data_IF_759117947455
#
_entry.id   IF_759117947455
#
_cell.length_a   1.000
_cell.length_b   1.000
_cell.length_c   1.000
_cell.angle_alpha   90.00
_cell.angle_beta   90.00
_cell.angle_gamma   90.00
#
_symmetry.space_group_name_H-M   'P 1'
#
loop_
_entity.id
_entity.type
_entity.pdbx_description
1 polymer ?
#
# COMPACT_ATOMS: atom_id res chain seq x y z
N UNK A 1 -15.61 -29.90 -36.07
CA UNK A 1 -13.86 -30.77 -36.04
C UNK A 1 -13.81 -29.86 -33.90
N UNK A 2 -14.28 -30.76 -33.14
CA UNK A 2 -14.13 -30.29 -31.60
C UNK A 2 -12.68 -31.07 -31.29
N UNK A 3 -11.97 -29.83 -30.95
CA UNK A 3 -11.19 -29.54 -30.41
C UNK A 3 -11.27 -30.25 -28.77
N UNK A 4 -10.65 -31.18 -28.65
CA UNK A 4 -11.19 -32.10 -27.08
C UNK A 4 -9.78 -31.48 -26.03
N UNK A 5 -10.10 -30.47 -25.75
CA UNK A 5 -8.60 -29.89 -24.72
C UNK A 5 -8.27 -31.10 -23.46
N UNK A 6 -8.00 -31.94 -23.89
CA UNK A 6 -7.13 -32.93 -22.71
C UNK A 6 -6.29 -31.81 -21.69
N UNK A 7 -7.45 -31.95 -20.45
CA UNK A 7 -6.80 -31.82 -18.84
C UNK A 7 -6.59 -32.67 -18.35
N UNK A 8 -5.23 -32.77 -18.86
CA UNK A 8 -4.68 -34.53 -17.59
C UNK A 8 -4.82 -33.45 -16.26
N UNK A 9 -5.15 -34.42 -15.45
CA UNK A 9 -5.46 -34.66 -14.44
C UNK A 9 -4.03 -34.86 -13.78
N UNK A 10 -2.96 -34.03 -13.75
CA UNK A 10 -1.43 -34.27 -12.95
C UNK A 10 -2.11 -34.36 -11.70
N UNK A 11 -2.01 -35.21 -10.57
CA UNK A 11 -2.70 -35.75 -9.16
C UNK A 11 -0.99 -34.45 -8.63
N UNK A 12 -1.94 -33.95 -7.80
CA UNK A 12 -0.91 -32.74 -7.38
C UNK A 12 -0.47 -32.70 -6.29
N UNK A 13 -0.59 -34.16 -5.78
CA UNK A 13 0.70 -34.72 -4.74
C UNK A 13 1.87 -35.37 -4.72
N UNK A 14 1.82 -35.65 -5.86
CA UNK A 14 3.47 -36.30 -6.63
C UNK A 14 4.58 -34.84 -6.84
N UNK A 15 4.27 -33.49 -6.94
CA UNK A 15 5.23 -32.48 -7.15
C UNK A 15 5.52 -31.77 -6.36
N UNK A 16 5.09 -31.90 -5.24
CA UNK A 16 5.40 -31.47 -3.55
C UNK A 16 6.52 -31.87 -3.28
N UNK A 17 6.69 -33.72 -2.80
CA UNK A 17 7.14 -34.47 -2.04
C UNK A 17 8.88 -34.05 -2.33
N UNK A 18 9.85 -33.77 -3.16
CA UNK A 18 10.36 -33.61 -3.82
C UNK A 18 11.32 -31.99 -3.09
N UNK A 19 10.28 -31.22 -2.89
CA UNK A 19 10.31 -29.88 -2.82
C UNK A 19 10.33 -29.56 -0.94
N UNK A 20 9.98 -30.30 0.00
CA UNK A 20 9.38 -30.02 1.36
C UNK A 20 11.17 -30.59 2.24
N UNK A 21 11.86 -30.94 1.52
CA UNK A 21 13.48 -31.25 2.47
C UNK A 21 13.62 -30.08 3.49
N UNK A 22 13.05 -28.45 2.70
CA UNK A 22 13.96 -27.79 3.89
C UNK A 22 13.11 -26.75 4.39
N UNK A 23 11.28 -26.77 3.80
CA UNK A 23 10.31 -26.21 4.76
C UNK A 23 9.49 -26.91 6.14
N UNK A 24 9.46 -26.15 7.35
CA UNK A 24 8.84 -26.89 7.93
C UNK A 24 7.03 -26.47 7.50
N UNK A 25 6.64 -27.03 7.10
CA UNK A 25 5.59 -27.57 6.73
C UNK A 25 4.13 -28.00 7.53
N UNK A 26 2.93 -27.01 7.73
CA UNK A 26 1.96 -27.67 8.42
C UNK A 26 0.74 -27.70 7.42
N UNK A 27 -0.10 -28.63 7.76
CA UNK A 27 -1.25 -29.27 7.68
C UNK A 27 -2.33 -28.16 7.87
N UNK A 28 -2.66 -27.46 7.02
CA UNK A 28 -4.16 -26.68 7.33
C UNK A 28 -5.43 -27.24 6.54
N UNK A 29 -5.36 -28.34 6.69
CA UNK A 29 -6.83 -29.40 6.04
C UNK A 29 -7.99 -29.49 7.25
N UNK A 30 -9.17 -29.95 7.01
CA UNK A 30 -10.03 -30.42 7.73
C UNK A 30 -9.43 -31.08 8.61
N UNK A 31 -9.66 -31.22 10.30
CA UNK A 31 -9.56 -32.00 10.98
C UNK A 31 -11.36 -32.42 11.37
N UNK A 32 -10.96 -33.85 11.81
CA UNK A 32 -12.23 -34.64 12.40
C UNK A 32 -12.83 -33.84 13.53
N UNK A 33 -12.59 -33.25 14.32
CA UNK A 33 -12.89 -32.00 15.80
C UNK A 33 -13.94 -30.83 14.21
N UNK A 34 -13.08 -30.59 13.27
CA UNK A 34 -13.85 -29.81 12.45
C UNK A 34 -15.13 -30.21 11.81
N UNK A 35 -15.40 -31.11 11.47
CA UNK A 35 -16.81 -31.95 10.90
C UNK A 35 -17.66 -31.28 11.86
N UNK A 36 -17.46 -31.92 13.42
CA UNK A 36 -18.53 -31.93 14.36
C UNK A 36 -18.43 -30.05 14.81
N UNK A 37 -17.95 -29.62 14.63
CA UNK A 37 -17.84 -27.98 14.40
C UNK A 37 -18.35 -27.19 13.88
N UNK A 38 -18.57 -27.56 12.27
CA UNK A 38 -19.09 -27.36 11.38
C UNK A 38 -20.49 -28.10 10.84
N UNK A 39 -20.88 -28.85 11.56
CA UNK A 39 -21.71 -29.49 11.30
C UNK A 39 -22.03 -30.01 9.47
N UNK A 40 -20.41 -30.96 9.69
CA UNK A 40 -19.87 -31.10 7.54
C UNK A 40 -20.28 -32.15 7.14
N UNK A 41 -21.14 -32.48 6.22
CA UNK A 41 -21.91 -33.53 5.65
C UNK A 41 -20.66 -34.67 5.50
N UNK A 42 -20.85 -35.60 5.99
CA UNK A 42 -19.96 -36.70 5.66
C UNK A 42 -20.26 -37.67 4.29
N UNK A 43 -19.77 -37.39 3.41
CA UNK A 43 -20.00 -38.45 1.94
C UNK A 43 -19.16 -39.88 2.38
N UNK A 44 -20.40 -40.75 1.31
CA UNK A 44 -19.32 -41.97 0.92
C UNK A 44 -18.62 -41.81 0.05
N UNK A 45 -17.33 -41.98 -0.16
CA UNK A 45 -16.21 -42.46 -0.67
C UNK A 45 -15.36 -43.83 -0.90
N UNK A 46 -15.69 -44.95 -1.95
CA UNK A 46 -15.01 -46.04 -1.81
C UNK A 46 -13.72 -45.62 -2.32
N UNK A 47 -12.51 -46.26 -1.02
CA UNK A 47 -11.30 -46.31 -1.43
C UNK A 47 -10.45 -47.33 -1.95
N UNK A 48 -9.41 -47.10 -2.98
CA UNK A 48 -9.30 -48.40 -3.82
C UNK A 48 -8.03 -49.03 -2.71
N UNK A 49 -7.51 -50.42 -2.31
CA UNK A 49 -6.74 -50.88 -1.70
C UNK A 49 -5.30 -49.80 -1.70
N UNK A 50 -4.60 -49.52 -2.87
CA UNK A 50 -3.38 -48.78 -3.06
C UNK A 50 -4.01 -47.07 -2.05
N UNK A 51 -5.15 -46.92 -1.96
CA UNK A 51 -5.47 -45.39 -1.32
C UNK A 51 -5.29 -46.00 0.21
N UNK A 52 -5.98 -47.10 0.38
CA UNK A 52 -6.39 -47.60 1.79
C UNK A 52 -4.72 -48.31 2.35
N UNK A 53 -3.62 -48.67 1.30
CA UNK A 53 -2.57 -48.86 1.62
C UNK A 53 -1.43 -47.51 2.48
N UNK A 54 -1.92 -46.56 1.17
CA UNK A 54 -1.16 -45.18 1.69
C UNK A 54 -1.47 -44.21 2.84
N UNK A 55 -2.91 -44.82 3.35
CA UNK A 55 -3.49 -43.72 4.70
C UNK A 55 -2.49 -44.95 5.79
N UNK A 56 -2.60 -46.38 5.85
CA UNK A 56 -1.18 -47.07 6.23
C UNK A 56 -0.39 -46.28 6.36
N UNK A 57 0.46 -45.99 5.44
CA UNK A 57 1.94 -45.54 5.16
C UNK A 57 1.86 -43.99 6.00
N UNK A 58 1.13 -42.94 6.05
CA UNK A 58 0.74 -42.07 6.39
C UNK A 58 0.69 -42.48 8.05
N UNK A 59 -0.03 -43.30 8.46
CA UNK A 59 -0.18 -43.27 10.44
C UNK A 59 1.44 -43.97 10.72
N UNK A 60 2.07 -44.45 9.66
CA UNK A 60 3.22 -45.19 10.39
C UNK A 60 4.43 -43.70 10.46
N UNK A 61 4.30 -43.28 9.32
CA UNK A 61 5.18 -41.75 9.46
C UNK A 61 4.82 -40.85 10.27
N UNK A 62 3.44 -40.78 10.71
CA UNK A 62 3.02 -39.60 11.96
C UNK A 62 2.54 -38.85 11.54
N UNK A 63 2.49 -38.55 9.82
CA UNK A 63 1.57 -37.92 8.90
C UNK A 63 0.04 -38.07 9.47
N UNK A 64 -0.46 -38.42 10.22
CA UNK A 64 -2.15 -38.97 10.18
C UNK A 64 -2.29 -39.61 11.42
N UNK A 65 -3.24 -39.20 12.34
CA UNK A 65 -3.49 -40.09 13.49
C UNK A 65 -4.57 -41.10 13.13
N UNK A 66 -4.26 -42.55 14.22
CA UNK A 66 -5.57 -43.58 13.94
C UNK A 66 -6.69 -43.39 13.56
N UNK A 67 -7.28 -42.37 14.22
CA UNK A 67 -8.52 -42.22 14.61
C UNK A 67 -8.94 -41.19 12.80
N UNK A 68 -7.90 -40.36 12.42
CA UNK A 68 -8.22 -40.25 10.91
C UNK A 68 -8.26 -41.02 9.70
N UNK A 69 -7.36 -42.13 10.03
CA UNK A 69 -7.53 -43.24 9.20
C UNK A 69 -8.51 -44.59 9.59
N UNK A 70 -9.26 -44.29 10.51
CA UNK A 70 -10.55 -45.08 10.62
C UNK A 70 -11.41 -44.45 9.39
N UNK A 71 -12.12 -43.24 9.87
CA UNK A 71 -12.76 -42.55 9.01
C UNK A 71 -12.93 -42.71 7.70
N UNK A 72 -11.22 -42.81 7.33
CA UNK A 72 -11.35 -43.31 5.67
C UNK A 72 -11.12 -44.55 5.67
N UNK A 73 -11.19 -45.62 5.97
CA UNK A 73 -11.50 -46.86 6.68
C UNK A 73 -12.86 -47.23 6.24
N UNK A 74 -13.89 -46.58 6.99
CA UNK A 74 -15.20 -46.30 6.77
C UNK A 74 -15.84 -45.79 5.58
N UNK A 75 -15.10 -45.83 4.67
CA UNK A 75 -15.41 -45.05 3.55
C UNK A 75 -15.95 -43.75 3.54
N UNK A 76 -15.35 -42.78 4.59
CA UNK A 76 -16.19 -41.24 5.12
C UNK A 76 -15.09 -40.64 4.32
N UNK A 77 -15.81 -39.41 4.01
CA UNK A 77 -15.21 -37.96 3.41
C UNK A 77 -15.89 -36.91 3.63
N UNK A 78 -14.70 -35.84 4.03
CA UNK A 78 -15.84 -34.45 3.81
C UNK A 78 -14.79 -33.74 3.15
N UNK A 79 -15.22 -33.23 2.00
CA UNK A 79 -15.00 -31.96 0.91
C UNK A 79 -14.63 -30.79 1.70
N UNK A 80 -14.23 -30.01 1.57
CA UNK A 80 -13.40 -27.94 2.33
C UNK A 80 -14.34 -27.70 1.37
N UNK A 81 -15.04 -27.62 0.34
CA UNK A 81 -16.15 -27.12 -0.50
C UNK A 81 -17.67 -27.15 0.58
N UNK A 82 -17.78 -28.03 1.08
CA UNK A 82 -18.88 -28.42 2.23
C UNK A 82 -18.99 -27.01 3.22
N UNK A 83 -18.27 -26.66 3.68
CA UNK A 83 -18.26 -25.09 3.71
C UNK A 83 -18.91 -24.26 3.44
N UNK A 84 -19.84 -23.35 3.76
CA UNK A 84 -20.43 -22.55 3.39
C UNK A 84 -19.48 -21.50 3.14
N UNK A 85 -19.69 -20.02 2.29
CA UNK A 85 -18.44 -19.07 2.18
C UNK A 85 -18.21 -18.46 3.39
N UNK A 86 -19.25 -17.94 4.19
CA UNK A 86 -18.84 -17.58 5.12
C UNK A 86 -18.30 -17.74 6.63
N UNK A 87 -18.60 -19.37 6.64
CA UNK A 87 -17.66 -20.28 7.47
C UNK A 87 -16.35 -20.92 7.23
N UNK A 88 -15.97 -20.93 5.63
CA UNK A 88 -14.79 -20.75 4.65
C UNK A 88 -13.82 -20.31 5.57
N UNK A 89 -14.07 -18.45 5.11
CA UNK A 89 -13.69 -17.46 6.01
C UNK A 89 -12.90 -17.41 7.08
N UNK A 90 -14.05 -17.68 8.25
CA UNK A 90 -14.35 -17.98 9.76
C UNK A 90 -13.15 -19.93 9.62
N UNK A 91 -13.23 -20.02 9.12
CA UNK A 91 -12.26 -21.04 9.12
C UNK A 91 -11.18 -21.14 9.47
N UNK A 92 -10.76 -20.59 7.85
CA UNK A 92 -9.49 -19.95 7.75
C UNK A 92 -8.79 -19.28 8.70
N UNK A 93 -9.17 -17.63 9.03
CA UNK A 93 -8.73 -16.95 9.80
C UNK A 93 -8.25 -17.92 10.88
N UNK A 94 -9.02 -18.68 11.84
CA UNK A 94 -9.28 -19.64 12.98
C UNK A 94 -8.07 -20.47 12.83
N UNK A 95 -7.63 -21.21 11.96
CA UNK A 95 -6.62 -21.88 11.70
C UNK A 95 -5.47 -21.57 11.50
N UNK A 96 -5.47 -20.14 10.39
CA UNK A 96 -4.07 -19.62 10.76
C UNK A 96 -3.25 -18.97 12.07
N UNK A 97 -4.46 -18.01 12.50
CA UNK A 97 -4.04 -17.81 13.96
C UNK A 97 -3.83 -19.22 14.81
N UNK A 98 -3.82 -20.02 14.87
CA UNK A 98 -3.69 -21.18 15.48
C UNK A 98 -2.25 -21.37 15.39
N UNK A 99 -2.13 -21.43 14.29
CA UNK A 99 -0.73 -21.67 13.53
C UNK A 99 0.46 -20.63 14.13
N UNK A 100 -0.09 -19.40 14.62
CA UNK A 100 0.44 -18.26 14.72
C UNK A 100 0.73 -17.00 13.26
N UNK A 101 -0.07 -17.08 11.85
CA UNK A 101 0.00 -17.31 11.12
C UNK A 101 -1.06 -15.35 11.15
N UNK A 102 -1.02 -14.18 12.11
CA UNK A 102 -1.46 -13.10 11.65
C UNK A 102 -1.67 -11.62 10.84
N UNK A 103 -2.66 -11.53 10.54
CA UNK A 103 -3.30 -10.28 9.45
C UNK A 103 -1.92 -9.56 9.72
N UNK A 104 -0.86 -9.39 8.67
CA UNK A 104 0.15 -8.20 8.77
C UNK A 104 -0.44 -6.96 8.53
N UNK A 105 -0.85 -5.70 9.52
CA UNK A 105 -1.42 -4.70 8.91
C UNK A 105 -0.31 -3.74 9.20
N UNK A 106 0.08 -2.74 8.41
CA UNK A 106 0.93 -1.23 9.14
C UNK A 106 0.99 -1.05 9.79
N UNK A 107 1.87 -0.65 10.76
CA UNK A 107 2.09 0.52 11.96
C UNK A 107 2.13 1.71 11.24
N UNK A 108 2.12 2.43 11.94
CA UNK A 108 2.26 4.34 11.69
C UNK A 108 4.45 4.36 11.24
N UNK A 109 4.81 3.79 11.87
CA UNK A 109 6.34 3.43 12.36
C UNK A 109 6.56 2.63 10.76
N UNK A 110 5.97 1.88 10.45
CA UNK A 110 6.57 0.91 9.29
C UNK A 110 6.37 1.97 7.71
N UNK A 111 5.44 3.36 7.84
CA UNK A 111 5.44 4.17 6.67
C UNK A 111 6.41 5.00 6.25
N UNK A 112 6.86 4.77 5.52
CA UNK A 112 8.02 5.88 5.27
C UNK A 112 7.82 7.33 4.72
N UNK A 113 7.88 8.68 5.39
CA UNK A 113 7.90 9.85 4.93
C UNK A 113 7.98 10.04 3.71
N UNK A 114 7.20 10.97 3.97
CA UNK A 114 6.96 11.53 2.26
C UNK A 114 7.34 12.99 1.97
N UNK A 115 8.69 13.16 0.81
CA UNK A 115 9.24 14.45 1.11
C UNK A 115 8.01 15.66 0.20
N UNK A 116 7.51 16.31 1.27
CA UNK A 116 6.54 17.38 0.93
C UNK A 116 7.09 18.82 1.33
N UNK A 117 7.26 19.79 -0.09
CA UNK A 117 8.11 20.80 -0.03
C UNK A 117 7.30 21.82 1.00
N UNK A 118 8.14 22.54 1.95
CA UNK A 118 8.18 23.53 2.67
C UNK A 118 7.71 24.56 2.09
N UNK A 119 5.99 25.13 2.04
CA UNK A 119 5.80 26.13 1.34
C UNK A 119 6.27 27.25 2.01
N UNK A 120 6.56 27.91 2.90
CA UNK A 120 7.48 29.19 3.03
C UNK A 120 9.06 29.31 2.43
N UNK A 121 9.60 27.97 2.02
CA UNK A 121 10.88 27.68 1.69
C UNK A 121 10.65 28.18 -0.11
N UNK A 122 9.26 27.65 -0.29
CA UNK A 122 9.37 27.42 -2.03
C UNK A 122 8.84 29.18 -2.16
N UNK A 123 7.97 29.76 -1.17
CA UNK A 123 7.73 31.16 -1.59
C UNK A 123 9.02 32.00 -1.82
N UNK A 124 9.80 31.27 -0.44
CA UNK A 124 11.14 32.19 -0.07
C UNK A 124 12.18 32.03 -1.60
N UNK A 125 12.04 30.84 -2.51
CA UNK A 125 12.68 30.69 -3.27
C UNK A 125 12.11 31.11 -4.54
N UNK A 126 11.37 31.53 -4.63
CA UNK A 126 10.02 32.17 -5.77
C UNK A 126 10.27 33.53 -5.89
N UNK A 127 10.36 34.07 -4.49
CA UNK A 127 10.71 35.26 -4.44
C UNK A 127 11.97 35.66 -4.95
N UNK A 128 12.93 34.91 -4.45
CA UNK A 128 14.75 35.26 -4.77
C UNK A 128 14.50 35.17 -6.35
N UNK A 129 14.09 33.76 -6.93
CA UNK A 129 13.85 33.77 -8.31
C UNK A 129 13.30 34.99 -9.44
N UNK A 130 12.16 35.49 -8.96
CA UNK A 130 11.50 36.54 -9.46
C UNK A 130 12.70 37.65 -9.31
N UNK A 131 13.14 38.10 -8.17
CA UNK A 131 14.10 39.17 -8.03
C UNK A 131 15.23 38.97 -8.77
N UNK A 132 16.21 37.93 -8.41
CA UNK A 132 17.15 37.81 -9.15
C UNK A 132 17.09 38.02 -10.83
N UNK A 133 15.68 37.47 -11.52
CA UNK A 133 15.64 38.36 -12.83
C UNK A 133 15.11 39.56 -13.13
N UNK A 134 14.44 40.11 -12.29
CA UNK A 134 14.39 41.65 -12.78
C UNK A 134 15.75 41.83 -12.03
N UNK A 135 16.29 41.92 -11.47
CA UNK A 135 17.34 42.59 -10.66
C UNK A 135 18.61 42.42 -11.12
N UNK A 136 19.19 41.69 -12.27
CA UNK A 136 19.99 40.71 -12.72
C UNK A 136 21.26 42.23 -13.98
N UNK A 137 20.56 43.05 -13.88
CA UNK A 137 21.59 44.09 -14.31
C UNK A 137 22.20 45.35 -13.00
N UNK A 138 21.67 45.83 -11.89
CA UNK A 138 21.77 46.95 -10.98
C UNK A 138 21.00 46.96 -9.48
N UNK A 139 20.34 45.73 -9.58
CA UNK A 139 19.48 46.23 -8.35
C UNK A 139 20.08 45.98 -6.99
N UNK A 140 20.00 46.79 -5.37
CA UNK A 140 20.34 46.70 -4.76
C UNK A 140 19.93 45.21 -3.46
N UNK A 141 20.16 45.51 -2.29
CA UNK A 141 19.73 44.74 -1.28
C UNK A 141 18.20 45.02 -0.99
N UNK A 142 18.11 46.49 -1.03
CA UNK A 142 16.99 47.44 -0.54
C UNK A 142 15.80 47.34 -1.40
N UNK A 143 15.61 46.37 -2.58
CA UNK A 143 14.26 46.20 -3.42
C UNK A 143 14.25 44.74 -3.06
N UNK A 144 15.23 43.89 -2.44
CA UNK A 144 14.50 42.98 -1.61
C UNK A 144 13.93 42.71 -0.31
N UNK A 145 14.27 43.62 0.12
CA UNK A 145 14.01 44.14 1.61
C UNK A 145 12.55 44.74 1.22
N UNK A 146 11.83 45.43 0.47
CA UNK A 146 10.94 46.25 0.03
C UNK A 146 9.70 45.04 -0.20
N UNK A 147 10.19 44.15 -0.92
CA UNK A 147 9.61 42.62 -1.64
C UNK A 147 9.38 42.00 -0.34
N UNK A 148 10.00 41.45 0.28
CA UNK A 148 10.19 40.95 1.67
C UNK A 148 9.40 41.37 2.73
N UNK A 149 9.16 42.88 2.89
CA UNK A 149 8.25 43.25 4.08
C UNK A 149 6.60 43.84 3.28
N UNK A 150 6.61 43.33 1.73
CA UNK A 150 5.28 43.72 1.18
C UNK A 150 4.38 42.42 1.42
N UNK A 151 3.21 42.40 1.55
CA UNK A 151 1.94 41.54 1.56
C UNK A 151 1.97 41.34 -0.19
N UNK A 152 2.28 40.47 -0.72
CA UNK A 152 1.73 40.24 -2.02
C UNK A 152 0.53 39.34 -2.25
N UNK A 153 -0.30 40.15 -2.88
CA UNK A 153 -1.51 39.39 -3.40
C UNK A 153 -1.21 38.23 -4.45
N UNK A 154 -1.53 37.11 -4.14
CA UNK A 154 -1.43 35.94 -4.72
C UNK A 154 -2.14 35.03 -4.81
N UNK A 155 -2.59 33.66 -5.49
CA UNK A 155 -3.71 32.66 -4.99
C UNK A 155 -3.07 31.85 -3.94
N UNK A 156 -3.40 31.76 -3.18
CA UNK A 156 -2.65 31.35 -2.05
C UNK A 156 -3.63 29.22 -1.84
N UNK A 157 -4.27 28.68 -3.14
CA UNK A 157 -4.57 27.38 -2.81
C UNK A 157 -3.64 26.64 -2.85
N UNK A 158 -2.37 26.74 -3.87
CA UNK A 158 -1.36 25.91 -3.97
C UNK A 158 -0.65 26.23 -2.61
N UNK A 159 -0.27 27.06 -1.84
CA UNK A 159 0.10 26.92 -0.59
C UNK A 159 -0.50 26.06 0.40
N UNK A 160 -2.07 26.49 0.65
CA UNK A 160 -2.50 25.83 1.19
C UNK A 160 -2.38 23.84 1.39
N UNK A 161 -2.69 23.74 0.19
CA UNK A 161 -2.61 22.32 -0.29
C UNK A 161 -1.61 22.01 -0.26
N UNK A 162 -0.16 22.76 -0.01
CA UNK A 162 1.27 21.90 0.51
C UNK A 162 1.05 22.02 1.77
N UNK A 163 0.17 23.12 2.59
CA UNK A 163 0.35 23.16 4.07
C UNK A 163 -0.30 21.47 4.52
N UNK A 164 -1.96 21.40 4.23
CA UNK A 164 -2.79 19.99 4.14
C UNK A 164 -1.73 18.61 4.09
N UNK A 165 -1.09 18.84 2.52
CA UNK A 165 -0.23 17.33 2.39
C UNK A 165 0.45 17.21 3.21
N UNK A 166 1.60 18.34 3.79
CA UNK A 166 2.02 18.15 4.80
C UNK A 166 1.89 17.93 6.32
N UNK A 167 0.79 18.69 7.04
CA UNK A 167 0.19 18.34 8.20
C UNK A 167 -0.32 16.76 7.70
N UNK A 168 -1.12 16.21 7.24
CA UNK A 168 -1.72 14.76 6.79
C UNK A 168 -0.07 13.62 7.09
N UNK A 169 0.89 14.44 7.19
CA UNK A 169 2.17 13.46 7.23
C UNK A 169 2.05 12.25 7.12
N UNK A 170 2.72 11.57 8.43
CA UNK A 170 2.53 9.80 8.32
C UNK A 170 1.10 9.37 8.53
N UNK A 171 0.58 10.02 9.46
CA UNK A 171 -0.92 9.24 9.78
C UNK A 171 -1.91 9.35 8.97
N UNK A 172 -2.18 10.53 8.13
CA UNK A 172 -3.05 10.58 7.16
C UNK A 172 -2.43 9.55 5.91
N UNK A 173 -1.46 9.45 5.54
CA UNK A 173 -1.04 7.67 4.74
C UNK A 173 -1.52 6.90 5.43
N UNK A 174 -0.96 6.29 6.65
CA UNK A 174 -1.16 5.20 7.63
C UNK A 174 -2.80 4.84 7.42
N UNK A 175 -3.93 5.78 7.78
CA UNK A 175 -5.26 5.71 7.26
C UNK A 175 -5.77 5.70 5.85
N UNK A 176 -4.93 5.95 5.18
CA UNK A 176 -5.83 5.56 3.32
C UNK A 176 -4.66 4.51 3.37
N UNK A 177 -3.94 4.04 3.81
CA UNK A 177 -3.30 2.30 3.63
C UNK A 177 -4.96 1.29 4.29
N UNK A 178 -4.89 1.77 4.90
CA UNK A 178 -6.18 1.04 6.22
C UNK A 178 -6.93 0.44 5.31
N UNK A 179 -7.43 1.86 4.89
CA UNK A 179 -8.88 2.04 3.94
C UNK A 179 -9.30 1.14 2.39
N UNK A 180 -7.82 1.38 2.01
CA UNK A 180 -7.56 0.73 0.93
C UNK A 180 -7.15 -0.86 1.27
N UNK A 181 -6.99 -1.36 2.24
CA UNK A 181 -7.12 -2.84 2.71
C UNK A 181 -7.98 -3.26 2.58
N UNK A 182 -8.82 -2.53 3.29
CA UNK A 182 -10.37 -2.72 3.58
C UNK A 182 -11.30 -2.91 2.22
N UNK A 183 -10.81 -2.32 1.08
CA UNK A 183 -12.14 -2.50 0.33
C UNK A 183 -11.37 -3.34 -1.27
N UNK A 184 -10.70 -4.35 -0.96
CA UNK A 184 -10.36 -5.12 -1.93
C UNK A 184 -8.98 -5.63 -1.37
N UNK A 185 -8.40 -6.66 -1.31
CA UNK A 185 -7.42 -7.71 -0.91
C UNK A 185 -6.94 -8.49 -2.22
N UNK A 186 -5.97 -7.49 -3.17
CA UNK A 186 -4.90 -7.99 -3.32
C UNK A 186 -3.53 -7.15 -3.94
N UNK A 187 -2.89 -6.70 -2.92
CA UNK A 187 -1.06 -6.39 -2.87
C UNK A 187 -0.56 -6.40 -1.30
N UNK A 188 0.36 -6.38 -1.44
CA UNK A 188 1.35 -6.33 -0.19
C UNK A 188 1.05 -4.64 -0.13
N UNK A 189 0.60 -4.47 1.60
CA UNK A 189 0.75 -3.20 1.79
C UNK A 189 1.68 -1.97 1.16
N UNK A 190 3.11 -2.57 1.26
CA UNK A 190 3.81 -1.80 0.45
C UNK A 190 3.62 -1.17 -0.88
N UNK A 191 3.32 -2.19 -1.58
CA UNK A 191 2.87 -1.54 -3.18
C UNK A 191 1.75 -0.46 -3.13
N UNK A 192 0.64 -0.87 -2.02
CA UNK A 192 -0.20 0.61 -2.05
C UNK A 192 0.68 1.87 -1.41
N UNK A 193 1.38 1.42 -0.07
CA UNK A 193 2.29 2.26 0.19
C UNK A 193 3.02 3.43 -0.72
N UNK A 194 3.84 2.23 -1.35
CA UNK A 194 4.62 3.14 -2.79
C UNK A 194 4.10 3.92 -4.12
N UNK A 195 2.88 3.33 -4.19
CA UNK A 195 1.80 4.36 -4.82
C UNK A 195 1.36 4.97 -4.29
N UNK A 196 0.88 5.50 -2.99
CA UNK A 196 0.47 6.82 -2.51
C UNK A 196 1.15 7.91 -2.37
N UNK A 197 3.36 7.15 -2.20
CA UNK A 197 4.19 8.00 -1.75
C UNK A 197 4.22 8.82 -2.96
N UNK A 198 4.23 7.92 -4.44
CA UNK A 198 4.68 8.68 -5.60
C UNK A 198 3.89 9.58 -6.14
N UNK A 199 2.27 9.60 -5.91
CA UNK A 199 1.17 10.34 -6.09
C UNK A 199 0.83 11.65 -5.72
N UNK A 200 0.96 11.47 -4.40
CA UNK A 200 1.56 12.61 -2.80
C UNK A 200 2.93 12.98 -3.72
N UNK A 201 4.23 12.84 -3.62
CA UNK A 201 5.09 14.05 -4.01
C UNK A 201 4.95 14.14 -5.69
N UNK A 202 4.18 13.54 -6.49
CA UNK A 202 3.78 13.95 -8.14
C UNK A 202 2.94 15.04 -7.97
N UNK A 203 2.29 15.19 -7.13
CA UNK A 203 1.02 16.40 -6.53
C UNK A 203 1.71 17.53 -5.74
N UNK A 204 2.54 16.97 -5.03
CA UNK A 204 2.88 18.28 -4.56
C UNK A 204 4.02 18.94 -5.28
N UNK A 205 4.81 18.15 -6.46
CA UNK A 205 6.00 18.51 -7.36
C UNK A 205 5.00 19.98 -8.04
N UNK A 206 3.78 18.99 -8.52
CA UNK A 206 2.90 20.09 -9.23
C UNK A 206 2.72 21.61 -8.46
N UNK A 207 2.05 21.15 -6.98
CA UNK A 207 1.59 22.31 -6.32
C UNK A 207 3.03 23.49 -6.05
N UNK A 208 4.00 22.86 -5.93
CA UNK A 208 5.36 23.82 -5.57
C UNK A 208 5.25 24.79 -6.91
N UNK A 209 4.98 23.96 -8.42
CA UNK A 209 5.54 24.57 -9.45
C UNK A 209 4.32 25.29 -9.90
N UNK A 210 2.74 25.37 -9.07
CA UNK A 210 2.41 26.15 -9.41
C UNK A 210 2.54 27.65 -8.19
N UNK A 211 2.90 27.17 -6.75
CA UNK A 211 3.39 28.15 -6.34
C UNK A 211 4.21 29.25 -6.90
N UNK A 212 5.40 28.73 -6.74
CA UNK A 212 6.02 28.84 -7.68
C UNK A 212 5.86 30.37 -8.71
N UNK A 213 4.79 29.83 -9.57
CA UNK A 213 4.42 30.62 -10.50
C UNK A 213 3.91 31.61 -10.35
N UNK A 214 2.63 31.63 -9.40
CA UNK A 214 1.62 32.40 -8.75
C UNK A 214 2.62 33.20 -8.14
N UNK A 215 3.61 33.23 -7.05
CA UNK A 215 4.74 34.32 -6.36
C UNK A 215 5.64 35.14 -7.54
N UNK A 216 6.20 34.55 -8.32
CA UNK A 216 7.10 34.57 -9.27
C UNK A 216 5.90 36.22 -10.15
N UNK A 217 5.21 36.33 -10.32
CA UNK A 217 3.88 36.40 -10.73
C UNK A 217 3.44 37.86 -10.36
N UNK A 218 3.47 37.60 -9.11
CA UNK A 218 2.82 39.06 -8.02
C UNK A 218 4.04 39.77 -7.71
N UNK A 219 5.24 38.61 -7.99
CA UNK A 219 6.69 39.98 -7.28
C UNK A 219 6.69 40.68 -8.75
N UNK A 220 6.48 40.27 -10.10
CA UNK A 220 6.80 41.19 -11.17
C UNK A 220 5.76 42.00 -11.00
N UNK A 221 4.30 41.86 -10.76
CA UNK A 221 3.66 42.72 -11.23
C UNK A 221 3.38 43.62 -10.08
N UNK A 222 3.98 43.43 -9.07
CA UNK A 222 4.61 44.80 -7.83
C UNK A 222 5.76 45.37 -8.31
N UNK A 223 6.76 44.72 -9.37
CA UNK A 223 7.70 45.25 -9.71
C UNK A 223 7.61 46.53 -10.48
N UNK A 224 6.30 45.99 -11.40
CA UNK A 224 5.89 46.95 -12.65
C UNK A 224 5.37 47.75 -12.23
N UNK A 225 4.49 47.98 -11.19
CA UNK A 225 4.20 49.11 -10.50
C UNK A 225 4.57 49.50 -9.82
N UNK A 226 5.17 49.21 -8.99
CA UNK A 226 5.78 50.01 -8.25
C UNK A 226 7.57 50.51 -8.75
N UNK A 227 7.43 50.60 -10.29
CA UNK A 227 9.07 50.85 -11.00
C UNK A 227 9.80 52.64 -10.83
N UNK A 228 8.86 53.61 -10.67
CA UNK A 228 9.30 54.68 -10.30
C UNK A 228 9.72 55.01 -9.02
N UNK A 229 9.12 54.29 -7.86
CA UNK A 229 9.85 54.31 -6.89
C UNK A 229 11.09 53.37 -6.78
N UNK A 230 10.97 52.24 -7.50
CA UNK A 230 12.35 51.34 -7.74
C UNK A 230 13.33 52.37 -8.42
N UNK A 231 12.72 53.24 -9.22
CA UNK A 231 13.87 54.31 -9.89
C UNK A 231 14.44 55.16 -9.04
N UNK A 232 13.55 55.80 -7.92
CA UNK A 232 14.42 56.61 -7.12
C UNK A 232 15.29 56.22 -6.23
N UNK A 233 14.91 54.60 -5.92
CA UNK A 233 15.87 54.01 -5.02
C UNK A 233 17.46 54.31 -5.96
N UNK A 234 17.39 54.07 -6.59
CA UNK A 234 18.50 54.10 -7.97
C UNK A 234 19.01 55.10 -8.16
N UNK A 235 17.89 56.17 -8.55
CA UNK A 235 18.80 57.51 -8.94
C UNK A 235 19.41 58.40 -7.42
N UNK A 236 19.28 58.28 -6.42
CA UNK A 236 19.91 58.55 -5.46
C UNK A 236 21.60 58.02 -4.98
N UNK A 237 22.14 57.29 -6.10
CA UNK A 237 22.81 56.46 -5.96
C UNK A 237 24.26 56.81 -6.83
N UNK A 238 23.55 57.39 -8.18
CA UNK A 238 25.11 58.23 -8.94
C UNK A 238 25.21 59.77 -8.32
#
# INVERSE_FOLDING_TARGET
MSHEVLCDVVDPFFFLSEFIGNFDTKRLGLRLQDIDEYDLPIETKKYSEKELTEIENMVKRGEMTKEEAEFFKKNQRVEVNALRPTELEEYLTKRLEEEGVEKVKPEEEDIEETEIPDPEQVKKDAKNKAIGRYIMSEAGDEIRDAIEEEKLEYDKDPENELKDMRDEGKEGRHQEILNKLEGKPPRLWKDIDKGLKKDKESKAKSKKKDLDSEVVKSVREWCEENIEEIKLIFKDKE
#
